data_IF_045813617622
#
_entry.id   IF_045813617622
#
_cell.length_a   1.000
_cell.length_b   1.000
_cell.length_c   1.000
_cell.angle_alpha   90.00
_cell.angle_beta   90.00
_cell.angle_gamma   90.00
#
_symmetry.space_group_name_H-M   'P 1'
#
loop_
_entity.id
_entity.type
_entity.pdbx_description
1 polymer ?
#
# COMPACT_ATOMS: atom_id res chain seq x y z
N UNK A 1 24.24 -10.91 -6.11
CA UNK A 1 24.34 -9.55 -5.75
C UNK A 1 22.58 -9.63 -5.21
N UNK A 2 22.10 -9.66 -6.35
CA UNK A 2 20.24 -10.10 -6.46
C UNK A 2 19.89 -10.93 -4.99
N UNK A 3 20.37 -12.36 -4.68
CA UNK A 3 20.06 -12.79 -3.33
C UNK A 3 20.48 -12.68 -2.30
N UNK A 4 21.17 -11.46 -1.67
CA UNK A 4 22.18 -10.94 -0.67
C UNK A 4 20.80 -9.99 -0.34
N UNK A 5 20.34 -9.18 -1.57
CA UNK A 5 19.14 -7.83 -1.07
C UNK A 5 18.22 -8.78 -0.77
N UNK A 6 17.85 -9.66 -1.29
CA UNK A 6 16.69 -9.90 -1.35
C UNK A 6 16.63 -10.40 0.32
N UNK A 7 17.55 -11.72 0.77
CA UNK A 7 17.83 -11.87 1.90
C UNK A 7 17.82 -11.05 3.33
N UNK A 8 18.27 -9.86 2.92
CA UNK A 8 18.55 -8.67 3.58
C UNK A 8 16.85 -7.83 3.92
N UNK A 9 16.24 -7.91 2.62
CA UNK A 9 14.75 -6.97 2.70
C UNK A 9 13.93 -7.67 3.63
N UNK A 10 13.91 -9.24 4.33
CA UNK A 10 13.16 -9.44 5.04
C UNK A 10 12.87 -9.06 6.11
N UNK A 11 13.93 -8.12 7.15
CA UNK A 11 14.22 -7.68 7.92
C UNK A 11 13.08 -6.36 8.38
N UNK A 12 13.38 -5.43 7.16
CA UNK A 12 12.84 -4.05 6.72
C UNK A 12 11.05 -5.01 6.70
N UNK A 13 10.75 -5.39 6.01
CA UNK A 13 9.29 -6.53 5.80
C UNK A 13 8.74 -6.83 6.76
N UNK A 14 9.05 -7.94 7.31
CA UNK A 14 8.98 -8.12 8.53
C UNK A 14 8.45 -7.36 10.51
N UNK A 15 9.30 -6.00 9.72
CA UNK A 15 9.08 -5.01 11.05
C UNK A 15 8.16 -4.49 11.64
N UNK A 16 6.61 -5.20 11.13
CA UNK A 16 6.04 -4.85 11.51
C UNK A 16 5.35 -5.22 13.11
N UNK A 17 4.95 -4.09 14.41
CA UNK A 17 4.61 -4.69 15.50
C UNK A 17 6.32 -4.95 16.36
N UNK A 18 7.05 -4.45 15.55
CA UNK A 18 8.59 -4.10 16.65
C UNK A 18 8.66 -2.49 17.00
N UNK A 19 9.93 -2.74 17.12
CA UNK A 19 10.42 -1.01 17.25
C UNK A 19 11.45 -0.39 16.19
N UNK A 20 11.43 -1.88 14.99
CA UNK A 20 12.05 -1.61 13.54
C UNK A 20 11.01 -0.89 12.35
N UNK A 21 9.69 -0.75 13.46
CA UNK A 21 8.46 -0.34 12.17
C UNK A 21 8.21 0.82 11.51
N UNK A 22 9.26 2.12 12.24
CA UNK A 22 9.32 3.18 11.49
C UNK A 22 10.17 2.93 10.08
N UNK A 23 10.98 2.32 10.32
CA UNK A 23 11.89 1.97 8.84
C UNK A 23 10.89 0.85 7.79
N UNK A 24 10.22 0.11 8.14
CA UNK A 24 9.19 -0.68 7.38
C UNK A 24 8.30 0.49 6.39
N UNK A 25 7.44 1.37 7.48
CA UNK A 25 6.98 2.56 6.98
C UNK A 25 7.46 3.82 5.68
N UNK A 26 8.91 4.11 6.02
CA UNK A 26 9.82 4.55 5.36
C UNK A 26 9.80 4.24 4.13
N UNK A 27 10.60 2.78 4.16
CA UNK A 27 10.85 2.15 3.36
C UNK A 27 9.41 2.05 2.10
N UNK A 28 8.44 1.63 3.01
CA UNK A 28 7.37 1.62 1.54
C UNK A 28 6.79 2.88 1.21
N UNK A 29 6.52 3.91 2.18
CA UNK A 29 6.58 5.11 1.36
C UNK A 29 7.63 5.92 0.21
N UNK A 30 8.41 5.38 0.39
CA UNK A 30 9.84 6.20 -0.73
C UNK A 30 9.60 4.94 -1.53
N UNK A 31 9.32 4.11 -1.77
CA UNK A 31 9.13 3.00 -2.57
C UNK A 31 8.22 3.47 -3.49
N UNK A 32 6.79 4.10 -3.04
CA UNK A 32 5.71 4.47 -3.74
C UNK A 32 5.88 5.99 -4.18
N UNK A 33 7.11 6.80 -3.29
CA UNK A 33 7.56 7.96 -4.38
C UNK A 33 8.11 7.51 -5.48
N UNK A 34 9.10 6.38 -5.37
CA UNK A 34 10.35 6.13 -6.44
C UNK A 34 9.58 5.51 -7.97
N UNK A 35 8.58 4.97 -7.04
CA UNK A 35 7.76 4.57 -8.57
C UNK A 35 6.99 5.53 -9.14
N UNK A 36 6.50 6.24 -8.57
CA UNK A 36 6.01 7.85 -9.28
C UNK A 36 6.59 8.07 -9.80
N UNK A 37 8.06 8.54 -9.79
CA UNK A 37 9.12 9.70 -10.24
C UNK A 37 9.45 8.22 -11.75
N UNK A 38 9.44 7.13 -11.82
CA UNK A 38 9.71 6.72 -12.76
C UNK A 38 8.56 6.78 -13.53
N UNK A 39 6.93 6.67 -12.97
CA UNK A 39 6.07 6.90 -14.52
C UNK A 39 5.94 8.08 -14.86
N UNK A 40 6.32 9.14 -13.58
CA UNK A 40 6.05 10.73 -14.38
C UNK A 40 7.75 10.85 -15.50
N UNK A 41 8.06 10.15 -15.19
CA UNK A 41 9.65 10.14 -16.41
C UNK A 41 9.03 9.56 -17.71
N UNK A 42 8.29 8.67 -17.73
CA UNK A 42 7.50 7.65 -19.00
C UNK A 42 6.39 8.83 -19.29
N UNK A 43 5.36 9.52 -18.46
CA UNK A 43 4.64 10.29 -18.82
C UNK A 43 4.88 11.78 -19.69
N UNK A 44 6.05 12.36 -19.19
CA UNK A 44 7.13 13.29 -20.15
C UNK A 44 7.69 12.91 -21.50
N UNK A 45 7.70 11.70 -21.06
CA UNK A 45 8.27 11.38 -22.83
C UNK A 45 6.97 11.46 -23.61
N UNK A 46 5.97 10.64 -23.29
CA UNK A 46 4.76 11.03 -23.89
C UNK A 46 4.03 12.01 -23.78
N UNK A 47 4.78 13.61 -23.52
CA UNK A 47 4.11 14.48 -23.32
C UNK A 47 2.38 14.71 -23.27
N UNK A 48 2.04 13.76 -21.73
CA UNK A 48 1.06 13.74 -21.10
C UNK A 48 0.92 14.07 -20.18
N UNK A 49 2.12 14.32 -19.74
CA UNK A 49 2.57 14.94 -17.63
C UNK A 49 1.39 16.00 -17.45
N UNK A 50 0.92 15.90 -16.51
CA UNK A 50 -0.12 16.72 -15.27
C UNK A 50 0.53 17.61 -14.90
N UNK A 51 -0.12 18.66 -15.23
CA UNK A 51 0.24 20.09 -14.46
C UNK A 51 0.36 19.80 -12.97
N UNK A 52 -0.47 19.26 -12.14
CA UNK A 52 0.25 19.16 -10.64
C UNK A 52 1.00 18.16 -10.28
N UNK A 53 1.75 18.24 -9.95
CA UNK A 53 2.80 17.09 -9.22
C UNK A 53 2.66 16.07 -8.80
N UNK A 54 2.48 14.38 -9.19
CA UNK A 54 2.15 13.44 -8.42
C UNK A 54 3.27 13.31 -7.41
N UNK A 55 2.10 12.85 -6.06
CA UNK A 55 3.55 12.62 -4.97
C UNK A 55 2.97 10.96 -4.12
N UNK A 56 3.46 10.92 -3.38
CA UNK A 56 2.91 9.25 -2.48
C UNK A 56 2.04 10.41 -1.62
N UNK A 57 1.26 9.13 -0.65
CA UNK A 57 0.93 9.48 0.22
C UNK A 57 1.55 9.93 1.46
N UNK A 58 1.58 10.38 2.35
CA UNK A 58 2.30 10.87 3.82
C UNK A 58 1.71 9.77 4.45
N UNK A 59 2.71 9.41 5.28
CA UNK A 59 2.79 8.15 6.60
C UNK A 59 1.29 8.41 6.76
N UNK A 60 0.32 9.63 7.45
CA UNK A 60 -0.34 9.17 8.39
C UNK A 60 -1.81 9.36 7.25
N UNK A 61 -1.85 9.62 6.33
CA UNK A 61 -2.85 9.55 4.96
C UNK A 61 -2.83 7.67 4.30
N UNK A 62 -1.64 7.63 4.50
CA UNK A 62 -1.51 5.80 4.14
C UNK A 62 -2.33 5.22 4.97
N UNK A 63 -1.77 5.53 6.20
CA UNK A 63 -2.19 4.59 7.64
C UNK A 63 -3.92 5.08 7.32
N UNK A 64 -4.35 6.33 7.20
CA UNK A 64 -5.79 6.51 7.30
C UNK A 64 -6.66 5.87 6.03
N UNK A 65 -6.08 5.69 5.35
CA UNK A 65 -6.79 4.74 3.81
C UNK A 65 -6.61 3.06 4.03
N UNK A 66 -5.54 3.00 4.12
CA UNK A 66 -5.98 1.20 5.00
C UNK A 66 -6.23 1.39 6.08
N UNK A 67 -6.65 2.26 6.57
CA UNK A 67 -7.87 1.37 7.98
C UNK A 67 -9.12 1.75 7.36
N UNK A 68 -9.31 3.16 6.49
CA UNK A 68 -10.99 2.88 5.76
C UNK A 68 -11.03 1.41 4.75
N UNK A 69 -9.81 1.51 4.17
CA UNK A 69 -9.69 -0.18 3.47
C UNK A 69 -10.15 -1.66 4.14
N UNK A 70 -9.60 -1.35 5.19
CA UNK A 70 -9.32 -2.38 6.10
C UNK A 70 -11.01 -2.69 7.29
N UNK A 71 -11.41 -1.64 7.21
CA UNK A 71 -12.74 -1.85 8.00
C UNK A 71 -13.75 -1.64 6.99
N UNK A 72 -13.66 -1.35 5.87
CA UNK A 72 -14.81 -1.44 4.65
C UNK A 72 -14.81 -2.65 4.22
N UNK A 73 -13.48 -3.59 3.33
CA UNK A 73 -13.51 -4.45 3.51
C UNK A 73 -13.99 -5.75 4.53
N UNK A 74 -13.73 -5.84 6.10
CA UNK A 74 -14.10 -6.39 6.69
C UNK A 74 -15.74 -6.78 7.01
N UNK A 75 -16.34 -5.14 6.87
CA UNK A 75 -17.54 -5.68 7.02
C UNK A 75 -18.48 -6.18 5.67
N UNK A 76 -18.23 -5.57 4.53
CA UNK A 76 -18.42 -5.79 3.91
C UNK A 76 -18.61 -7.56 3.45
N UNK A 77 -17.28 -7.96 3.27
CA UNK A 77 -17.17 -9.53 3.19
C UNK A 77 -18.02 -10.29 4.50
N UNK A 78 -18.06 -9.77 5.94
CA UNK A 78 -18.52 -10.51 6.46
C UNK A 78 -20.51 -10.39 6.20
N UNK A 79 -20.82 -9.22 6.14
CA UNK A 79 -22.10 -8.96 5.82
C UNK A 79 -22.90 -9.72 4.22
N UNK A 80 -22.06 -9.82 3.53
CA UNK A 80 -22.31 -10.40 2.09
C UNK A 80 -22.37 -11.76 3.09
N UNK A 81 -21.51 -12.71 3.48
CA UNK A 81 -21.16 -13.90 4.10
C UNK A 81 -22.44 -14.48 4.72
N UNK A 82 -22.93 -13.48 5.72
CA UNK A 82 -23.99 -13.80 6.64
C UNK A 82 -25.31 -13.54 5.67
N UNK A 83 -25.72 -12.76 4.79
CA UNK A 83 -26.63 -12.17 4.08
C UNK A 83 -26.78 -13.75 3.08
N UNK A 84 -25.91 -14.12 2.28
CA UNK A 84 -25.91 -15.53 1.70
C UNK A 84 -26.31 -16.50 2.83
N UNK A 85 -25.67 -16.72 3.86
CA UNK A 85 -25.96 -17.95 4.91
C UNK A 85 -27.16 -18.10 4.66
N UNK A 86 -28.28 -16.56 5.29
CA UNK A 86 -29.69 -16.81 6.04
C UNK A 86 -30.30 -16.96 4.63
N UNK A 87 -30.32 -16.47 3.59
CA UNK A 87 -31.27 -16.70 2.35
C UNK A 87 -30.49 -17.94 2.08
N UNK A 88 -29.39 -18.85 1.87
CA UNK A 88 -29.42 -20.41 1.97
C UNK A 88 -29.77 -21.50 2.87
N UNK A 89 -30.03 -20.99 3.83
CA UNK A 89 -30.30 -21.77 4.45
C UNK A 89 -32.09 -21.28 5.45
N UNK A 90 -32.71 -20.65 4.63
CA UNK A 90 -34.16 -20.65 4.49
C UNK A 90 -34.61 -21.77 3.42
#
# INVERSE_FOLDING_TARGET
MGYFLWAQASQVIQSYGSSLSAYGLFFLGTHFQELIESIVWAHNKLKVALATQPRALSIIQGRVVGVTHYLLGGIATTWAFFLAKIIAVR
#
